data_IF_379238722747
#
_entry.id   IF_379238722747
#
_cell.length_a   1.000
_cell.length_b   1.000
_cell.length_c   1.000
_cell.angle_alpha   90.00
_cell.angle_beta   90.00
_cell.angle_gamma   90.00
#
_symmetry.space_group_name_H-M   'P 1'
#
loop_
_entity.id
_entity.type
_entity.pdbx_description
1 polymer ?
#
# COMPACT_ATOMS: atom_id res chain seq x y z
N UNK A 1 -4.53 -11.00 16.88
CA UNK A 1 -3.94 -10.36 15.57
C UNK A 1 -4.90 -9.45 15.05
N UNK A 2 -4.17 -8.21 14.31
CA UNK A 2 -4.84 -7.22 14.14
C UNK A 2 -3.94 -7.18 12.62
N UNK A 3 -4.81 -8.00 11.90
CA UNK A 3 -4.71 -7.78 10.58
C UNK A 3 -6.10 -7.34 9.80
N UNK A 4 -5.70 -6.19 8.93
CA UNK A 4 -6.45 -5.41 8.13
C UNK A 4 -6.62 -6.14 6.56
N UNK A 5 -7.86 -6.54 6.04
CA UNK A 5 -8.05 -7.22 4.84
C UNK A 5 -9.18 -6.72 4.82
N UNK A 6 -9.24 -5.77 3.42
CA UNK A 6 -10.48 -5.15 2.55
C UNK A 6 -10.45 -6.20 0.97
N UNK A 7 -11.85 -6.00 0.66
CA UNK A 7 -11.56 -6.04 -0.72
C UNK A 7 -12.18 -4.96 -1.80
N UNK A 8 -12.26 -4.79 -2.72
CA UNK A 8 -13.08 -4.04 -3.71
C UNK A 8 -12.49 -4.34 -5.11
N UNK A 9 -13.69 -4.95 -5.70
CA UNK A 9 -13.94 -5.77 -7.21
C UNK A 9 -13.06 -6.70 -7.18
N UNK A 10 -11.72 -6.54 -7.99
CA UNK A 10 -10.89 -7.20 -8.14
C UNK A 10 -9.70 -7.58 -7.42
N UNK A 11 -9.60 -6.33 -6.51
CA UNK A 11 -8.21 -6.44 -5.48
C UNK A 11 -8.77 -6.42 -4.52
N UNK A 12 -7.49 -6.80 -3.38
CA UNK A 12 -7.38 -7.47 -2.52
C UNK A 12 -6.22 -6.29 -1.63
N UNK A 13 -6.48 -5.95 -0.26
CA UNK A 13 -5.61 -5.18 0.34
C UNK A 13 -5.26 -6.10 1.75
N UNK A 14 -4.21 -6.96 2.38
CA UNK A 14 -4.10 -7.59 3.59
C UNK A 14 -3.35 -6.56 3.97
N UNK A 15 -2.84 -6.42 5.24
CA UNK A 15 -1.94 -5.56 6.28
C UNK A 15 -1.84 -5.85 7.74
N UNK A 16 -0.44 -6.50 7.87
CA UNK A 16 -0.45 -6.47 9.29
C UNK A 16 -0.68 -5.27 10.81
N UNK A 17 -1.46 -4.80 10.78
CA UNK A 17 -1.90 -4.04 11.55
C UNK A 17 -1.22 -3.69 13.08
N UNK A 18 -0.62 -4.95 13.66
CA UNK A 18 0.21 -5.11 14.57
C UNK A 18 1.39 -4.09 14.61
N UNK A 19 0.98 -2.30 14.64
CA UNK A 19 1.79 -1.61 14.46
C UNK A 19 3.42 -1.55 15.17
N UNK A 20 3.48 -2.06 16.44
CA UNK A 20 4.14 -2.66 16.65
C UNK A 20 5.59 -3.35 16.69
N UNK A 21 5.26 -4.66 15.43
CA UNK A 21 5.70 -5.58 15.67
C UNK A 21 6.77 -5.72 14.41
N UNK A 22 6.76 -4.51 13.97
CA UNK A 22 7.90 -4.12 12.71
C UNK A 22 8.59 -2.84 12.75
N UNK A 23 9.75 -2.93 13.23
CA UNK A 23 10.62 -1.44 13.07
C UNK A 23 11.58 -1.85 11.97
N UNK A 24 11.98 -0.72 11.53
CA UNK A 24 13.15 -0.48 10.50
C UNK A 24 13.78 0.93 10.85
N UNK A 25 14.67 1.44 9.94
CA UNK A 25 15.70 2.57 10.06
C UNK A 25 14.63 3.94 10.25
N UNK A 26 13.56 3.63 9.81
CA UNK A 26 12.22 4.90 9.98
C UNK A 26 11.77 4.60 11.00
N UNK A 27 11.77 3.91 11.91
CA UNK A 27 10.82 3.80 12.82
C UNK A 27 9.39 2.61 12.66
N UNK A 28 8.24 2.82 13.24
CA UNK A 28 7.63 1.03 12.92
C UNK A 28 6.80 1.95 11.51
N UNK A 29 6.74 0.32 11.20
CA UNK A 29 6.19 0.16 9.67
C UNK A 29 4.69 -0.66 9.75
N UNK A 30 3.83 -0.89 8.85
CA UNK A 30 2.98 -1.99 8.58
C UNK A 30 3.32 -2.48 7.17
N UNK A 31 3.70 -3.85 6.85
CA UNK A 31 3.73 -4.50 5.92
C UNK A 31 2.27 -4.82 5.34
N UNK A 32 1.89 -4.60 4.30
CA UNK A 32 0.61 -4.80 3.36
C UNK A 32 1.10 -5.64 1.97
N UNK A 33 0.07 -6.27 1.63
CA UNK A 33 0.15 -6.96 0.44
C UNK A 33 -1.08 -6.40 -0.73
N UNK A 34 -1.01 -5.58 -1.57
CA UNK A 34 -2.04 -5.95 -2.82
C UNK A 34 -1.82 -6.96 -3.72
N UNK A 35 -3.41 -7.80 -3.91
CA UNK A 35 -3.43 -8.71 -4.82
C UNK A 35 -4.38 -8.34 -6.12
N UNK A 36 -4.23 -8.53 -7.20
CA UNK A 36 -4.69 -7.89 -8.31
C UNK A 36 -4.15 -7.66 -9.64
N UNK A 37 -5.38 -7.19 -10.51
CA UNK A 37 -4.08 -6.67 -11.58
C UNK A 37 -3.80 -5.50 -11.86
N UNK A 38 -3.32 -4.60 -10.92
CA UNK A 38 -2.99 -3.88 -11.01
C UNK A 38 -1.37 -3.40 -11.15
N UNK A 39 -0.94 -2.41 -11.87
CA UNK A 39 0.22 -2.21 -12.29
C UNK A 39 0.89 -0.88 -11.48
N UNK A 40 2.02 -1.43 -11.03
CA UNK A 40 2.72 -0.48 -10.06
C UNK A 40 2.76 0.68 -10.73
N UNK A 41 3.25 1.34 -11.97
CA UNK A 41 3.33 2.74 -12.75
C UNK A 41 1.71 3.27 -12.32
N UNK A 42 0.78 3.04 -12.55
CA UNK A 42 -0.63 3.44 -12.38
C UNK A 42 -1.00 3.46 -11.01
N UNK A 43 -0.66 2.81 -9.97
CA UNK A 43 -0.39 3.19 -8.21
C UNK A 43 0.61 4.20 -8.13
N UNK A 44 1.85 4.18 -8.40
CA UNK A 44 2.71 5.18 -8.10
C UNK A 44 2.34 6.24 -8.40
N UNK A 45 1.55 6.49 -9.92
CA UNK A 45 0.84 7.40 -10.53
C UNK A 45 0.35 8.42 -9.64
N UNK A 46 -0.94 7.26 -9.45
CA UNK A 46 -2.12 7.64 -8.20
C UNK A 46 -1.33 8.20 -6.76
N UNK A 47 -0.49 8.05 -6.45
CA UNK A 47 0.31 8.05 -5.42
C UNK A 47 1.17 9.61 -5.10
N UNK A 48 0.95 10.01 -6.92
CA UNK A 48 2.21 10.77 -6.77
C UNK A 48 4.03 10.19 -6.43
N UNK A 49 4.07 9.38 -6.89
CA UNK A 49 5.38 8.27 -6.42
C UNK A 49 6.30 8.29 -7.32
N UNK A 50 7.58 8.03 -7.97
CA UNK A 50 7.86 8.06 -8.78
C UNK A 50 9.22 7.35 -8.70
N UNK A 51 9.38 6.20 -9.66
CA UNK A 51 10.02 5.26 -9.71
C UNK A 51 9.92 3.54 -10.44
N UNK A 52 10.65 3.31 -11.09
CA UNK A 52 10.59 1.81 -11.99
C UNK A 52 10.54 0.53 -11.04
N UNK A 53 11.29 0.03 -9.89
CA UNK A 53 11.06 -0.94 -9.29
C UNK A 53 10.30 -1.20 -7.83
N UNK A 54 10.43 0.05 -7.14
CA UNK A 54 9.71 0.75 -6.01
C UNK A 54 9.23 1.84 -6.04
N UNK A 55 7.82 2.41 -5.93
CA UNK A 55 7.26 3.58 -5.77
C UNK A 55 7.36 4.10 -4.04
N UNK A 56 8.49 5.44 -4.21
CA UNK A 56 8.24 5.59 -2.49
C UNK A 56 7.93 7.21 -2.30
N UNK A 57 7.12 7.64 -1.34
CA UNK A 57 6.54 8.81 -0.57
C UNK A 57 6.86 8.92 0.53
N UNK A 58 7.22 9.58 1.06
CA UNK A 58 7.29 9.98 2.53
C UNK A 58 6.16 9.06 3.13
N UNK A 59 5.35 8.92 3.37
CA UNK A 59 4.05 7.79 4.17
C UNK A 59 4.57 6.44 3.51
N UNK A 60 4.59 6.59 2.56
CA UNK A 60 4.66 4.84 1.76
C UNK A 60 5.68 4.23 0.91
N UNK A 61 5.96 3.12 0.89
CA UNK A 61 6.26 2.31 -0.24
C UNK A 61 5.93 1.24 -0.56
N UNK A 62 5.99 1.49 -1.87
CA UNK A 62 5.27 0.23 -2.69
C UNK A 62 6.60 -0.06 -3.89
N UNK A 63 6.35 -1.69 -3.67
CA UNK A 63 7.61 -2.60 -4.78
C UNK A 63 6.78 -3.65 -5.73
N UNK A 64 7.16 -4.17 -6.86
CA UNK A 64 6.36 -5.07 -7.19
C UNK A 64 6.46 -6.66 -6.02
N UNK A 65 5.70 -7.23 -6.18
CA UNK A 65 5.81 -8.42 -5.32
C UNK A 65 5.91 -9.61 -5.89
N UNK A 66 5.64 -10.76 -5.59
CA UNK A 66 5.41 -12.34 -6.61
C UNK A 66 4.27 -11.51 -7.58
N UNK A 67 3.90 -12.91 -8.36
CA UNK A 67 3.23 -12.82 -8.97
C UNK A 67 1.99 -12.33 -9.41
N UNK A 68 1.23 -10.98 -9.73
CA UNK A 68 -0.24 -10.46 -9.60
C UNK A 68 -0.16 -9.62 -8.11
N UNK A 69 1.24 -9.68 -7.57
CA UNK A 69 1.11 -9.08 -5.86
C UNK A 69 1.90 -7.49 -6.06
N UNK A 70 1.05 -6.93 -5.28
CA UNK A 70 2.56 -5.26 -4.98
C UNK A 70 2.50 -5.11 -3.58
N UNK A 71 3.99 -5.37 -2.95
CA UNK A 71 4.08 -4.84 -2.01
C UNK A 71 4.32 -3.71 -1.47
N UNK A 72 3.40 -3.37 -0.19
CA UNK A 72 3.33 -1.60 0.72
C UNK A 72 4.10 -1.99 1.55
N UNK A 73 4.90 -1.10 2.06
CA UNK A 73 5.65 -0.38 3.52
C UNK A 73 5.08 0.62 4.05
N UNK A 74 3.81 0.71 4.96
CA UNK A 74 3.41 1.93 5.69
C UNK A 74 4.37 2.94 6.97
N UNK A 75 4.73 3.68 6.54
CA UNK A 75 5.26 4.08 7.55
C UNK A 75 4.73 4.84 9.20
N UNK A 76 4.28 4.37 9.81
CA UNK A 76 3.86 4.24 11.02
C UNK A 76 3.89 5.81 11.86
N UNK A 77 5.26 5.92 11.81
CA UNK A 77 5.55 6.94 12.96
C UNK A 77 5.13 8.57 12.16
N UNK A 78 5.89 8.26 10.33
CA UNK A 78 5.22 9.18 9.61
C UNK A 78 3.61 9.86 9.00
N UNK A 79 2.98 8.55 9.41
CA UNK A 79 1.64 9.26 8.82
C UNK A 79 0.73 9.46 10.50
N UNK A 80 1.80 9.01 11.51
CA UNK A 80 0.75 9.83 12.72
C UNK A 80 1.19 11.09 12.56
N UNK A 81 2.20 11.67 12.40
CA UNK A 81 2.95 12.87 12.86
C UNK A 81 2.13 13.67 11.49
N UNK A 82 1.15 13.49 10.54
CA UNK A 82 0.33 14.00 9.62
C UNK A 82 -0.94 14.16 10.47
N UNK A 83 -1.07 12.97 11.24
CA UNK A 83 -2.29 13.06 11.75
C UNK A 83 -3.66 11.84 10.75
N UNK A 84 -2.71 11.34 10.09
CA UNK A 84 -3.20 9.71 9.18
C UNK A 84 -3.13 8.71 9.90
N UNK A 85 -4.22 7.58 10.09
CA UNK A 85 -3.77 6.53 10.81
C UNK A 85 -3.23 5.58 9.45
N UNK A 86 -2.18 4.52 9.41
CA UNK A 86 -1.79 3.35 8.56
C UNK A 86 -3.41 2.71 8.03
N UNK A 87 -4.06 2.93 8.47
CA UNK A 87 -5.79 2.26 8.24
C UNK A 87 -6.28 3.21 7.51
N UNK A 88 -6.06 4.32 7.39
CA UNK A 88 -6.59 5.52 6.81
C UNK A 88 -6.02 5.17 5.25
N UNK A 89 -4.52 4.93 5.28
CA UNK A 89 -3.98 4.77 3.85
C UNK A 89 -3.91 3.60 3.16
N UNK A 90 -4.33 2.88 3.81
CA UNK A 90 -4.54 0.99 3.35
C UNK A 90 -5.76 1.64 2.74
N UNK A 91 -7.07 2.12 3.45
CA UNK A 91 -8.55 2.39 2.32
C UNK A 91 -7.65 3.30 1.28
N UNK A 92 -7.44 4.24 1.37
CA UNK A 92 -6.38 4.74 0.13
C UNK A 92 -6.30 4.24 -0.52
N UNK A 93 -5.02 3.66 -0.63
CA UNK A 93 -4.08 2.59 -1.10
C UNK A 93 -5.78 1.48 -1.67
N UNK A 94 -6.25 1.25 -1.43
CA UNK A 94 -7.37 -0.22 -2.23
C UNK A 94 -8.14 0.78 -2.94
N UNK A 95 -8.62 2.43 -3.17
CA UNK A 95 -9.29 2.64 -3.81
C UNK A 95 -8.66 2.96 -5.31
N UNK A 96 -7.61 3.46 -4.61
CA UNK A 96 -6.93 3.81 -5.84
C UNK A 96 -5.83 2.83 -6.84
N UNK A 97 -5.84 1.46 -5.93
CA UNK A 97 -5.51 0.21 -6.77
C UNK A 97 -6.73 -0.43 -8.14
N UNK A 98 -8.31 -0.18 -7.19
CA UNK A 98 -9.26 -0.89 -7.65
C UNK A 98 -9.47 0.40 -9.01
N UNK A 99 -9.03 1.60 -8.76
CA UNK A 99 -9.15 2.79 -10.26
C UNK A 99 -8.55 1.92 -11.18
N UNK A 100 -6.93 1.38 -10.66
CA UNK A 100 -6.04 1.30 -11.44
C UNK A 100 -6.29 -0.36 -12.40
N UNK A 101 -7.12 -0.82 -11.08
CA UNK A 101 -7.32 -2.59 -11.93
C UNK A 101 -8.47 -2.53 -12.70
N UNK A 102 -9.73 -1.56 -13.05
CA UNK A 102 -10.34 -1.09 -13.95
C UNK A 102 -9.80 -0.68 -15.09
N UNK A 103 -9.18 0.05 -15.08
CA UNK A 103 -8.41 0.85 -16.15
C UNK A 103 -7.01 -0.39 -17.50
N UNK A 104 -7.02 -1.84 -16.39
CA UNK A 104 -6.57 -2.45 -17.32
C UNK A 104 -7.04 -3.73 -18.04
N UNK A 105 -8.27 -3.64 -17.28
CA UNK A 105 -9.47 -4.66 -17.92
C UNK A 105 -10.32 -3.91 -18.99
N UNK A 106 -10.39 -2.61 -19.27
CA UNK A 106 -11.07 -1.66 -20.18
C UNK A 106 -10.60 -1.57 -21.33
#
# INVERSE_FOLDING_TARGET
MSVYVADRGVVRIECDMAYTNYRGEGGYYVPCEIEGPVSLGCLAEGLGASGDICAETELLRVCRGGEGKLKVTINVTKCMSRGITPGELAKQLLIIAELCARRATS
#
